data_IF_244611019781
#
_entry.id   IF_244611019781
#
_cell.length_a   1.000
_cell.length_b   1.000
_cell.length_c   1.000
_cell.angle_alpha   90.00
_cell.angle_beta   90.00
_cell.angle_gamma   90.00
#
_symmetry.space_group_name_H-M   'P 1'
#
loop_
_entity.id
_entity.type
_entity.pdbx_description
1 polymer ?
#
# COMPACT_ATOMS: atom_id res chain seq x y z
N UNK A 1 -78.21 2.90 -37.11
CA UNK A 1 -77.27 3.33 -35.90
C UNK A 1 -76.83 2.25 -35.35
N UNK A 2 -75.21 2.14 -35.67
CA UNK A 2 -74.23 1.27 -35.08
C UNK A 2 -73.37 1.95 -33.78
N UNK A 3 -73.62 1.07 -32.89
CA UNK A 3 -72.52 1.28 -31.99
C UNK A 3 -71.29 -0.08 -31.88
N UNK A 4 -70.17 0.57 -32.37
CA UNK A 4 -69.21 -0.08 -32.43
C UNK A 4 -68.15 -0.41 -31.02
N UNK A 5 -68.38 -1.41 -29.97
CA UNK A 5 -67.72 -1.32 -29.21
C UNK A 5 -66.16 -1.34 -29.46
N UNK A 6 -65.25 -0.58 -28.60
CA UNK A 6 -63.91 -0.11 -28.73
C UNK A 6 -62.84 -1.28 -28.43
N UNK A 7 -61.85 -1.63 -28.80
CA UNK A 7 -61.53 -2.76 -28.47
C UNK A 7 -60.71 -2.95 -27.35
N UNK A 8 -60.01 -4.09 -27.45
CA UNK A 8 -58.66 -4.73 -26.36
C UNK A 8 -57.57 -4.39 -27.04
N UNK A 9 -57.34 -3.43 -25.94
CA UNK A 9 -55.78 -2.74 -26.36
C UNK A 9 -54.77 -4.43 -25.64
N UNK A 10 -54.11 -5.25 -26.12
CA UNK A 10 -53.25 -6.11 -25.48
C UNK A 10 -52.11 -5.47 -24.67
N UNK A 11 -52.29 -5.46 -23.29
CA UNK A 11 -51.33 -5.04 -22.10
C UNK A 11 -49.60 -5.27 -23.28
N UNK A 12 -48.96 -4.39 -23.42
CA UNK A 12 -47.30 -4.84 -23.96
C UNK A 12 -46.52 -4.76 -21.96
N UNK A 13 -46.76 -6.09 -22.32
CA UNK A 13 -45.88 -7.15 -21.34
C UNK A 13 -44.84 -6.13 -21.25
N UNK A 14 -44.56 -6.08 -19.81
CA UNK A 14 -43.40 -5.78 -19.15
C UNK A 14 -41.84 -5.74 -20.19
N UNK A 15 -41.33 -4.78 -20.80
CA UNK A 15 -40.10 -4.72 -20.69
C UNK A 15 -38.93 -5.04 -19.65
N UNK A 16 -38.53 -6.44 -19.61
CA UNK A 16 -37.13 -7.14 -19.22
C UNK A 16 -36.35 -6.12 -19.11
N UNK A 17 -36.40 -5.02 -18.32
CA UNK A 17 -35.02 -4.05 -17.95
C UNK A 17 -34.18 -5.16 -17.29
N UNK A 18 -32.98 -5.65 -17.83
CA UNK A 18 -31.85 -6.10 -17.33
C UNK A 18 -31.64 -5.73 -16.08
N UNK A 19 -31.85 -6.70 -14.88
CA UNK A 19 -31.52 -5.65 -13.53
C UNK A 19 -30.27 -5.62 -13.70
N UNK A 20 -29.81 -4.20 -12.82
CA UNK A 20 -28.24 -4.09 -13.21
C UNK A 20 -27.79 -5.13 -12.09
N UNK A 21 -27.16 -5.89 -12.21
CA UNK A 21 -26.04 -6.03 -11.38
C UNK A 21 -25.63 -5.73 -9.98
N UNK A 22 -25.51 -6.56 -8.71
CA UNK A 22 -25.57 -5.69 -7.36
C UNK A 22 -23.90 -6.62 -7.22
N UNK A 23 -23.41 -5.12 -7.23
CA UNK A 23 -21.63 -4.88 -7.05
C UNK A 23 -21.19 -4.60 -5.67
N UNK A 24 -20.43 -5.82 -5.27
CA UNK A 24 -19.83 -5.71 -3.90
C UNK A 24 -18.36 -5.23 -4.43
N UNK A 25 -18.03 -4.72 -3.32
CA UNK A 25 -16.14 -4.25 -3.23
C UNK A 25 -15.61 -4.57 -2.41
N UNK A 26 -14.47 -5.40 -2.36
CA UNK A 26 -13.41 -5.76 -1.41
C UNK A 26 -12.44 -5.18 -1.66
N UNK A 27 -11.88 -4.14 -0.45
CA UNK A 27 -10.46 -3.91 -0.56
C UNK A 27 -9.68 -4.91 0.67
N UNK A 28 -8.66 -5.04 -0.71
CA UNK A 28 -7.73 -5.96 0.71
C UNK A 28 -6.51 -4.86 0.64
N UNK A 29 -6.45 -4.79 1.66
CA UNK A 29 -4.93 -3.75 2.50
C UNK A 29 -3.67 -4.53 3.14
N UNK A 30 -2.79 -4.24 2.53
CA UNK A 30 -1.36 -4.97 3.01
C UNK A 30 -0.52 -4.04 2.99
N UNK A 31 0.90 -4.53 3.30
CA UNK A 31 1.87 -3.77 3.66
C UNK A 31 3.01 -3.73 2.65
N UNK A 32 3.13 -4.68 1.22
CA UNK A 32 3.48 -4.73 0.42
C UNK A 32 5.30 -5.08 0.43
N UNK A 33 5.76 -5.22 1.65
CA UNK A 33 6.97 -5.83 2.43
C UNK A 33 7.27 -7.37 1.90
N UNK A 34 6.71 -8.17 2.09
CA UNK A 34 6.44 -9.86 2.18
C UNK A 34 5.67 -10.54 1.81
N UNK A 35 6.32 -11.84 1.05
CA UNK A 35 5.02 -12.70 0.53
C UNK A 35 3.51 -12.91 1.65
N UNK A 36 4.35 -12.87 2.75
CA UNK A 36 3.17 -12.89 4.15
C UNK A 36 2.17 -11.98 3.90
N UNK A 37 2.43 -10.86 3.35
CA UNK A 37 1.21 -9.78 3.86
C UNK A 37 0.27 -10.45 3.06
N UNK A 38 0.13 -11.22 1.59
CA UNK A 38 -1.09 -11.41 1.27
C UNK A 38 -1.28 -12.97 1.54
N UNK A 39 -0.90 -13.39 2.51
CA UNK A 39 -1.34 -14.75 2.91
C UNK A 39 -3.20 -15.30 2.75
N UNK A 40 -3.38 -14.06 2.87
CA UNK A 40 -5.38 -13.99 2.79
C UNK A 40 -5.65 -13.55 1.27
N UNK A 41 -4.79 -13.13 0.34
CA UNK A 41 -5.34 -12.60 -1.19
C UNK A 41 -5.59 -13.73 -1.54
N UNK A 42 -4.60 -15.24 -1.79
CA UNK A 42 -5.58 -16.16 -2.48
C UNK A 42 -7.11 -16.17 -1.93
N UNK A 43 -7.46 -16.48 -1.21
CA UNK A 43 -8.79 -16.84 -0.97
C UNK A 43 -9.63 -15.63 -1.10
N UNK A 44 -9.61 -14.33 -1.21
CA UNK A 44 -10.09 -13.32 -1.31
C UNK A 44 -10.23 -12.96 -3.19
N UNK A 45 -9.08 -13.65 -3.50
CA UNK A 45 -8.82 -13.24 -5.12
C UNK A 45 -9.73 -14.90 -5.71
N UNK A 46 -10.07 -16.25 -5.07
CA UNK A 46 -11.10 -16.56 -5.37
C UNK A 46 -12.56 -16.70 -5.69
N UNK A 47 -12.55 -15.67 -4.54
CA UNK A 47 -13.90 -15.27 -4.54
C UNK A 47 -14.79 -13.63 -5.69
N UNK A 48 -13.61 -13.41 -5.91
CA UNK A 48 -13.49 -12.42 -6.88
C UNK A 48 -13.59 -12.39 -8.63
N UNK A 49 -14.92 -11.71 -9.36
CA UNK A 49 -15.44 -11.65 -10.78
C UNK A 49 -14.21 -10.34 -11.32
N UNK A 50 -13.54 -10.10 -10.80
CA UNK A 50 -12.69 -8.64 -11.09
C UNK A 50 -11.87 -8.55 -10.28
N UNK A 51 -10.30 -7.79 -10.48
CA UNK A 51 -9.18 -7.69 -9.64
C UNK A 51 -8.81 -6.48 -9.99
N UNK A 52 -8.58 -5.54 -9.06
CA UNK A 52 -8.04 -4.47 -9.39
C UNK A 52 -6.49 -4.27 -8.53
N UNK A 53 -5.31 -4.30 -9.44
CA UNK A 53 -4.11 -4.19 -8.23
C UNK A 53 -4.17 -3.00 -8.02
N UNK A 54 -2.93 -2.25 -6.68
CA UNK A 54 -2.27 -1.26 -7.42
C UNK A 54 -0.98 -1.43 -7.84
N UNK A 55 -0.98 -0.46 -8.85
CA UNK A 55 -0.24 -0.46 -9.72
C UNK A 55 0.00 0.95 -10.55
N UNK A 56 0.69 1.54 -9.51
CA UNK A 56 0.85 3.27 -9.82
C UNK A 56 1.90 3.29 -10.30
N UNK A 57 1.81 4.29 -11.65
CA UNK A 57 2.39 4.77 -13.13
C UNK A 57 2.09 3.79 -13.87
N UNK A 58 1.21 2.69 -13.80
CA UNK A 58 -0.01 2.08 -14.84
C UNK A 58 0.51 2.68 -16.56
N UNK A 59 1.15 1.79 -17.34
CA UNK A 59 0.88 2.15 -18.62
C UNK A 59 0.35 1.17 -19.59
N UNK A 60 -0.29 1.34 -21.06
CA UNK A 60 -0.84 0.54 -21.80
C UNK A 60 -0.34 -1.00 -21.74
N UNK A 61 1.25 -0.91 -21.89
CA UNK A 61 1.76 -2.21 -21.57
C UNK A 61 1.73 -3.04 -20.67
N UNK A 62 2.02 -2.07 -19.43
CA UNK A 62 1.15 -2.97 -18.02
C UNK A 62 -0.47 -3.25 -18.29
N UNK A 63 -0.94 -2.93 -18.19
CA UNK A 63 -2.40 -3.29 -18.48
C UNK A 63 -2.69 -4.40 -19.47
N UNK A 64 -1.60 -4.68 -21.04
CA UNK A 64 -2.17 -5.68 -21.49
C UNK A 64 -1.18 -6.72 -20.60
N UNK A 65 -0.22 -6.72 -20.29
CA UNK A 65 0.20 -7.56 -19.60
C UNK A 65 -0.15 -8.60 -18.14
N UNK A 66 -0.88 -7.61 -17.53
CA UNK A 66 -1.86 -8.41 -16.35
C UNK A 66 -2.84 -8.83 -17.25
N UNK A 67 -3.52 -8.58 -18.29
CA UNK A 67 -4.79 -9.07 -19.05
C UNK A 67 -3.79 -10.98 -19.88
N UNK A 68 -2.97 -10.55 -20.38
CA UNK A 68 -2.43 -12.12 -20.82
C UNK A 68 -1.84 -12.72 -20.30
N UNK A 69 -1.32 -12.64 -18.63
CA UNK A 69 -0.99 -13.20 -17.52
C UNK A 69 -2.54 -13.37 -17.39
N UNK A 70 -3.59 -13.12 -16.71
CA UNK A 70 -4.64 -13.33 -16.41
C UNK A 70 -5.95 -14.71 -17.64
N UNK A 71 -5.06 -14.52 -18.48
CA UNK A 71 -5.37 -15.54 -19.66
C UNK A 71 -4.42 -16.69 -19.95
N UNK A 72 -3.51 -16.51 -19.28
CA UNK A 72 -2.46 -17.76 -18.98
C UNK A 72 -1.63 -17.85 -20.12
N UNK A 73 -1.71 -16.49 -21.43
CA UNK A 73 -0.80 -16.10 -22.17
C UNK A 73 0.93 -16.19 -21.98
N UNK A 74 0.77 -15.10 -20.55
CA UNK A 74 2.27 -15.00 -20.10
C UNK A 74 2.40 -15.97 -18.22
N UNK A 75 3.13 -16.08 -18.31
CA UNK A 75 3.71 -16.83 -17.22
C UNK A 75 4.41 -15.92 -16.31
N UNK A 76 4.48 -15.69 -15.38
CA UNK A 76 4.66 -14.54 -14.23
C UNK A 76 6.15 -14.97 -14.36
N UNK A 77 6.80 -15.97 -14.47
CA UNK A 77 7.88 -16.61 -13.84
C UNK A 77 9.24 -15.77 -14.81
N UNK A 78 8.77 -16.15 -15.52
CA UNK A 78 9.43 -15.22 -17.10
C UNK A 78 9.18 -13.52 -16.90
N UNK A 79 8.84 -12.81 -16.65
CA UNK A 79 8.69 -11.69 -16.10
C UNK A 79 9.94 -11.19 -15.11
N UNK A 80 10.66 -9.73 -15.56
CA UNK A 80 11.21 -8.98 -14.53
C UNK A 80 10.49 -8.26 -13.80
N UNK A 81 9.38 -8.84 -12.76
CA UNK A 81 9.20 -8.33 -11.81
C UNK A 81 9.34 -8.63 -10.23
N UNK A 82 9.39 -8.46 -8.94
CA UNK A 82 9.84 -8.14 -7.68
C UNK A 82 8.92 -9.43 -7.36
N UNK A 83 9.84 -9.99 -6.29
CA UNK A 83 9.34 -11.21 -5.71
C UNK A 83 7.73 -11.43 -5.05
N UNK A 84 7.33 -10.23 -4.87
CA UNK A 84 5.55 -10.07 -4.24
C UNK A 84 5.26 -9.97 -5.27
N UNK A 85 5.34 -9.19 -6.20
CA UNK A 85 4.63 -8.61 -7.88
C UNK A 85 4.57 -9.71 -8.23
N UNK A 86 5.39 -10.95 -8.70
CA UNK A 86 5.14 -12.31 -8.80
C UNK A 86 4.13 -12.77 -8.54
N UNK A 87 4.16 -13.23 -6.74
CA UNK A 87 3.33 -13.98 -5.83
C UNK A 87 1.70 -13.55 -6.34
N UNK A 88 1.94 -12.41 -6.72
CA UNK A 88 0.29 -11.66 -6.61
C UNK A 88 -0.13 -12.54 -8.26
N UNK A 89 1.06 -11.85 -9.20
CA UNK A 89 0.79 -12.34 -10.25
C UNK A 89 0.53 -13.80 -10.72
N UNK A 90 1.20 -14.70 -10.03
CA UNK A 90 0.93 -16.15 -9.87
C UNK A 90 -0.37 -16.29 -9.27
N UNK A 91 -1.05 -15.86 -8.56
CA UNK A 91 -2.89 -15.99 -8.37
C UNK A 91 -3.40 -15.50 -9.42
N UNK A 92 -3.01 -14.61 -10.06
CA UNK A 92 -3.78 -14.27 -11.37
C UNK A 92 -3.80 -14.84 -12.26
N UNK A 93 -2.35 -15.85 -12.77
CA UNK A 93 -2.56 -16.93 -13.90
C UNK A 93 -3.33 -17.83 -14.17
N UNK A 94 -3.75 -17.70 -15.28
CA UNK A 94 -4.71 -18.46 -16.12
C UNK A 94 -6.13 -18.14 -14.87
N UNK A 95 -6.56 -17.34 -14.49
CA UNK A 95 -7.67 -17.02 -13.43
C UNK A 95 -9.29 -16.72 -14.37
N UNK A 96 -8.46 -16.20 -15.49
CA UNK A 96 -9.37 -15.43 -16.80
C UNK A 96 -10.70 -14.15 -15.82
N UNK A 97 -10.00 -14.05 -14.92
CA UNK A 97 -10.54 -12.33 -14.36
C UNK A 97 -10.38 -11.19 -15.19
N UNK A 98 -11.41 -10.30 -15.36
CA UNK A 98 -10.95 -8.54 -16.04
C UNK A 98 -10.51 -8.59 -14.97
N UNK A 99 -9.12 -7.76 -15.34
CA UNK A 99 -8.64 -6.88 -14.68
C UNK A 99 -8.85 -5.47 -14.98
N UNK A 100 -9.42 -4.45 -14.17
CA UNK A 100 -9.18 -3.06 -13.97
C UNK A 100 -7.89 -2.23 -13.18
N UNK A 101 -7.79 -1.25 -13.91
CA UNK A 101 -6.46 -0.03 -13.23
C UNK A 101 -7.54 1.01 -12.82
N UNK A 102 -7.55 1.18 -11.59
CA UNK A 102 -7.52 2.72 -11.03
C UNK A 102 -6.84 3.32 -10.75
N UNK A 103 -5.47 2.74 -10.56
CA UNK A 103 -4.31 4.15 -10.28
C UNK A 103 -4.22 4.81 -11.13
N UNK A 104 -3.15 5.87 -11.19
CA UNK A 104 -2.43 7.06 -11.90
C UNK A 104 -1.76 6.25 -12.52
N UNK A 105 -2.43 6.55 -13.88
CA UNK A 105 -1.04 6.42 -14.85
C UNK A 105 0.09 6.96 -14.71
N UNK A 106 1.69 6.26 -15.97
CA UNK A 106 2.53 6.77 -16.20
C UNK A 106 2.47 8.08 -16.55
N UNK A 107 2.00 8.93 -16.94
CA UNK A 107 1.73 9.89 -17.85
C UNK A 107 0.93 11.18 -16.84
N UNK A 108 0.43 10.74 -15.54
CA UNK A 108 -0.47 11.70 -14.65
C UNK A 108 0.77 12.54 -14.12
N UNK A 109 0.31 14.20 -13.75
CA UNK A 109 0.91 14.76 -13.04
C UNK A 109 1.70 14.42 -11.75
N UNK A 110 0.75 13.66 -10.75
CA UNK A 110 0.77 13.53 -9.37
C UNK A 110 1.68 11.96 -9.39
N UNK A 111 1.62 11.44 -10.42
CA UNK A 111 1.99 10.01 -10.72
C UNK A 111 3.82 10.70 -11.08
N UNK A 112 4.55 11.31 -11.58
CA UNK A 112 5.81 12.06 -12.16
C UNK A 112 6.15 12.93 -10.81
N UNK A 113 5.02 13.45 -9.79
CA UNK A 113 5.62 14.10 -8.77
C UNK A 113 5.84 13.02 -7.44
N UNK A 114 5.24 12.08 -7.67
CA UNK A 114 5.41 11.04 -6.37
C UNK A 114 7.12 10.66 -5.90
N UNK A 115 8.02 10.69 -6.92
CA UNK A 115 9.15 10.51 -7.04
C UNK A 115 9.68 11.59 -6.48
N UNK A 116 9.87 13.17 -6.18
CA UNK A 116 10.42 13.77 -5.21
C UNK A 116 10.00 13.48 -3.99
N UNK A 117 9.24 13.00 -3.19
CA UNK A 117 9.36 13.00 -1.82
C UNK A 117 10.00 11.28 -1.83
N UNK A 118 10.45 10.42 -2.25
CA UNK A 118 10.97 9.05 -2.23
C UNK A 118 12.31 9.51 -2.04
N UNK A 119 12.72 10.70 -3.05
CA UNK A 119 14.33 10.76 -2.96
C UNK A 119 14.36 11.59 -1.88
N UNK A 120 13.89 12.55 -1.12
CA UNK A 120 13.84 13.64 -0.39
C UNK A 120 13.56 13.01 1.23
N UNK A 121 12.73 11.53 1.01
CA UNK A 121 13.00 11.06 2.34
C UNK A 121 14.65 10.08 1.93
N UNK A 122 14.91 9.67 1.10
CA UNK A 122 16.47 8.67 1.01
C UNK A 122 17.42 10.16 1.20
N UNK A 123 16.98 11.14 1.02
CA UNK A 123 18.28 12.12 1.36
C UNK A 123 18.09 12.72 2.89
N UNK A 124 16.93 12.53 3.57
CA UNK A 124 17.07 12.55 4.65
C UNK A 124 17.52 11.59 5.74
N UNK A 125 17.38 10.07 5.25
CA UNK A 125 17.94 9.44 5.96
C UNK A 125 19.54 9.29 5.97
N UNK A 126 19.79 9.73 4.19
CA UNK A 126 21.43 10.14 4.33
C UNK A 126 22.08 10.96 5.00
N UNK A 127 21.98 12.32 4.95
CA UNK A 127 21.72 13.33 6.07
C UNK A 127 22.04 13.46 7.42
N UNK A 128 21.03 12.46 7.92
CA UNK A 128 20.97 12.08 9.56
C UNK A 128 22.16 11.12 9.65
N UNK A 129 22.15 10.21 8.72
CA UNK A 129 23.61 9.16 8.92
C UNK A 129 24.97 10.14 8.71
N UNK A 130 25.31 10.68 7.79
CA UNK A 130 26.44 11.79 7.93
C UNK A 130 26.09 12.59 8.89
N UNK A 131 25.30 12.87 9.95
CA UNK A 131 25.21 14.04 10.90
C UNK A 131 25.08 14.80 10.51
N UNK A 132 23.98 15.09 9.40
CA UNK A 132 23.87 16.86 9.37
C UNK A 132 22.46 16.82 9.84
N UNK A 133 21.98 16.53 11.35
CA UNK A 133 21.12 16.59 11.92
C UNK A 133 19.55 17.49 11.52
N UNK A 134 19.77 18.58 11.83
CA UNK A 134 18.99 19.70 11.49
C UNK A 134 18.05 19.92 10.11
N UNK A 135 19.30 19.31 9.17
CA UNK A 135 18.65 19.20 7.74
C UNK A 135 17.82 17.85 7.50
N UNK A 136 18.46 16.65 8.21
CA UNK A 136 17.57 15.40 8.14
C UNK A 136 16.45 15.50 8.94
N UNK A 137 15.92 16.26 9.61
CA UNK A 137 14.55 16.73 10.18
C UNK A 137 13.80 17.57 9.52
N UNK A 138 14.47 18.51 7.89
CA UNK A 138 13.67 19.49 7.62
C UNK A 138 12.94 18.58 6.76
N UNK A 139 14.08 17.73 6.60
CA UNK A 139 13.63 17.05 4.87
C UNK A 139 12.78 15.94 4.86
N UNK A 140 12.78 15.24 5.76
CA UNK A 140 12.22 13.87 6.46
C UNK A 140 10.71 15.09 6.74
N UNK A 141 10.52 15.97 7.20
CA UNK A 141 8.95 16.60 7.28
C UNK A 141 8.37 17.36 5.70
N UNK A 142 9.32 17.51 5.60
CA UNK A 142 8.79 18.00 3.99
C UNK A 142 8.21 16.50 3.43
N UNK A 143 9.71 15.55 3.03
CA UNK A 143 9.20 14.11 2.10
C UNK A 143 7.69 13.69 3.20
N UNK A 144 7.94 13.40 4.28
CA UNK A 144 6.30 13.04 4.80
C UNK A 144 5.27 13.59 4.51
N UNK A 145 5.12 15.10 4.54
CA UNK A 145 4.21 15.57 4.31
C UNK A 145 3.74 15.77 2.52
N UNK A 146 4.67 15.65 2.00
CA UNK A 146 4.16 15.55 0.75
C UNK A 146 4.27 14.74 0.27
N UNK A 147 4.15 13.72 0.88
CA UNK A 147 3.92 11.81 0.49
C UNK A 147 2.39 11.59 1.27
N UNK A 148 2.22 12.31 1.96
CA UNK A 148 0.67 12.60 2.34
C UNK A 148 -0.13 13.16 1.33
N UNK A 149 0.18 14.43 1.33
CA UNK A 149 -0.80 14.97 -0.12
C UNK A 149 -0.97 14.50 -1.37
N UNK A 150 0.26 13.76 -2.02
CA UNK A 150 0.39 12.71 -3.44
C UNK A 150 -0.98 11.62 -3.32
N UNK A 151 -0.44 10.79 -1.41
CA UNK A 151 -1.88 10.12 -1.08
C UNK A 151 -3.16 10.56 -1.59
N UNK A 152 -3.36 11.67 -0.99
CA UNK A 152 -4.57 12.46 -0.91
C UNK A 152 -5.13 12.39 -1.87
N UNK A 153 -4.55 13.27 -3.17
CA UNK A 153 -4.63 13.32 -4.51
C UNK A 153 -4.84 11.99 -5.53
N UNK A 154 -3.62 11.35 -5.40
CA UNK A 154 -3.93 9.53 -6.09
C UNK A 154 -5.44 9.19 -5.62
N UNK A 155 -5.33 9.12 -4.38
CA UNK A 155 -7.18 8.28 -3.87
C UNK A 155 -8.21 8.85 -4.57
N UNK A 156 -8.22 10.20 -4.64
CA UNK A 156 -9.27 11.20 -4.93
C UNK A 156 -9.64 10.48 -6.24
N UNK A 157 -8.51 10.57 -7.67
CA UNK A 157 -8.37 10.06 -8.64
C UNK A 157 -9.06 8.32 -9.07
N UNK A 158 -8.41 7.66 -7.65
CA UNK A 158 -8.93 5.98 -7.56
C UNK A 158 -10.37 6.16 -7.73
N UNK A 159 -10.59 6.79 -6.56
CA UNK A 159 -12.03 7.35 -5.99
C UNK A 159 -13.13 7.11 -7.65
N UNK A 160 -13.00 8.38 -8.33
CA UNK A 160 -13.32 8.95 -9.15
C UNK A 160 -13.45 7.38 -10.11
N UNK A 161 -12.42 7.32 -10.60
CA UNK A 161 -12.08 6.02 -11.63
C UNK A 161 -12.62 4.80 -11.31
N UNK A 162 -12.60 4.66 -10.19
CA UNK A 162 -13.73 3.33 -9.80
C UNK A 162 -14.91 3.81 -10.31
N UNK A 163 -15.48 4.80 -9.79
CA UNK A 163 -17.55 4.97 -9.84
C UNK A 163 -17.13 5.07 -11.29
N UNK A 164 -16.54 5.10 -12.09
CA UNK A 164 -16.69 5.43 -13.65
C UNK A 164 -16.70 3.78 -14.04
N UNK A 165 -15.66 2.91 -13.60
CA UNK A 165 -15.37 2.13 -14.11
C UNK A 165 -16.85 0.78 -13.53
N UNK A 166 -17.16 0.79 -12.55
CA UNK A 166 -18.26 0.39 -12.13
C UNK A 166 -19.45 0.49 -13.04
N UNK A 167 -19.32 2.02 -13.19
CA UNK A 167 -20.96 1.81 -13.60
C UNK A 167 -21.12 1.64 -15.32
N UNK A 168 -19.26 1.67 -16.07
CA UNK A 168 -19.54 1.03 -17.21
C UNK A 168 -18.81 -0.43 -17.49
N UNK A 169 -19.22 -1.36 -16.15
CA UNK A 169 -18.54 -2.62 -15.74
C UNK A 169 -18.76 -3.56 -16.68
N UNK A 170 -19.90 -3.57 -17.06
CA UNK A 170 -20.85 -4.84 -18.09
C UNK A 170 -20.53 -4.85 -19.27
N UNK A 171 -20.30 -3.09 -19.45
CA UNK A 171 -19.73 -3.09 -21.73
C UNK A 171 -18.58 -2.98 -21.35
N UNK A 172 -17.68 -2.66 -20.52
CA UNK A 172 -16.03 -3.16 -20.65
C UNK A 172 -15.82 -4.86 -20.52
N UNK A 173 -16.85 -5.79 -20.02
CA UNK A 173 -16.83 -7.14 -20.02
C UNK A 173 -17.91 -7.83 -19.84
N UNK A 174 -18.35 -7.93 -21.10
CA UNK A 174 -19.47 -8.52 -21.32
C UNK A 174 -20.14 -9.88 -20.69
N UNK A 175 -18.89 -10.62 -20.49
CA UNK A 175 -19.25 -11.75 -19.55
C UNK A 175 -19.61 -11.77 -18.22
N UNK A 176 -19.68 -10.46 -17.77
CA UNK A 176 -20.36 -10.02 -16.64
C UNK A 176 -21.47 -9.83 -16.26
N UNK A 177 -22.41 -9.71 -17.82
CA UNK A 177 -23.53 -9.10 -18.04
C UNK A 177 -24.65 -9.93 -17.80
N UNK A 178 -24.43 -11.50 -17.29
CA UNK A 178 -25.84 -12.14 -16.79
C UNK A 178 -25.32 -12.46 -15.62
N UNK A 179 -24.53 -11.57 -14.54
CA UNK A 179 -24.09 -12.53 -12.98
C UNK A 179 -25.13 -11.11 -12.40
N UNK A 180 -26.15 -11.90 -11.31
CA UNK A 180 -26.78 -11.55 -10.37
C UNK A 180 -25.76 -10.66 -9.77
N UNK A 181 -24.96 -11.06 -9.14
CA UNK A 181 -23.80 -10.21 -7.86
C UNK A 181 -22.47 -10.70 -8.59
N UNK A 182 -21.71 -9.46 -9.02
CA UNK A 182 -20.02 -9.25 -9.06
C UNK A 182 -19.56 -8.80 -8.42
N UNK A 183 -18.38 -9.84 -7.56
CA UNK A 183 -17.37 -9.18 -6.48
C UNK A 183 -16.29 -8.38 -7.39
N UNK A 184 -15.96 -7.33 -6.61
CA UNK A 184 -14.47 -7.20 -7.33
C UNK A 184 -13.56 -6.62 -6.08
N UNK A 185 -12.34 -7.54 -5.75
CA UNK A 185 -11.50 -7.51 -4.92
C UNK A 185 -10.29 -6.17 -6.02
N UNK A 186 -10.31 -4.67 -4.93
CA UNK A 186 -8.96 -3.99 -5.02
C UNK A 186 -8.04 -4.69 -3.95
N UNK A 187 -6.67 -4.93 -4.48
CA UNK A 187 -5.84 -5.28 -3.38
C UNK A 187 -4.82 -3.84 -3.20
N UNK A 188 -4.67 -2.95 -2.54
CA UNK A 188 -4.10 -2.24 -2.12
C UNK A 188 -3.39 -2.10 -0.71
N UNK A 189 -2.39 -1.33 -0.81
CA UNK A 189 -1.71 -1.17 -0.05
C UNK A 189 -2.35 -0.07 1.63
N UNK A 190 -1.95 -0.41 2.55
CA UNK A 190 -2.59 -0.25 3.96
C UNK A 190 -2.21 1.18 3.97
N UNK A 191 -1.71 2.22 3.37
CA UNK A 191 -1.68 3.72 3.23
C UNK A 191 -2.92 4.00 3.01
N UNK A 192 -3.51 2.96 2.01
CA UNK A 192 -4.98 3.33 1.52
C UNK A 192 -6.36 3.49 1.95
N UNK A 193 -6.43 2.88 3.33
CA UNK A 193 -7.35 2.64 3.83
C UNK A 193 -8.24 3.76 4.57
N UNK A 194 -7.82 4.89 3.89
CA UNK A 194 -8.75 6.21 3.04
C UNK A 194 -9.78 6.16 1.89
N UNK A 195 -8.92 5.36 1.36
CA UNK A 195 -9.55 5.38 -0.23
C UNK A 195 -11.44 4.42 0.33
N UNK A 196 -11.33 3.49 0.82
CA UNK A 196 -12.20 2.57 1.11
C UNK A 196 -13.40 3.59 1.97
N UNK A 197 -12.91 4.58 2.97
CA UNK A 197 -13.82 4.95 4.21
C UNK A 197 -14.34 6.73 2.69
N UNK A 198 -14.16 7.16 2.24
CA UNK A 198 -14.21 7.78 0.94
C UNK A 198 -14.97 6.98 0.07
N UNK A 199 -15.43 6.27 -0.05
CA UNK A 199 -16.50 5.22 -1.13
C UNK A 199 -17.24 4.33 -0.61
N UNK A 200 -17.85 4.21 1.10
CA UNK A 200 -18.36 3.60 1.26
C UNK A 200 -19.37 3.47 1.33
N UNK A 201 -19.88 5.41 1.53
CA UNK A 201 -21.07 6.01 1.69
C UNK A 201 -22.07 5.78 -0.07
N UNK A 202 -21.14 5.81 -1.33
CA UNK A 202 -21.43 5.97 -2.35
C UNK A 202 -21.58 4.36 -3.11
N UNK A 203 -20.99 3.58 -2.55
CA UNK A 203 -20.65 2.17 -2.67
C UNK A 203 -22.19 1.07 -2.40
N UNK A 204 -23.01 0.26 -3.05
CA UNK A 204 -23.88 -0.42 -2.54
C UNK A 204 -23.76 -1.51 -1.62
N UNK A 205 -22.17 -2.05 -1.76
CA UNK A 205 -21.53 -2.78 -0.43
C UNK A 205 -20.28 -2.76 -0.81
N UNK A 206 -19.36 -2.46 0.16
CA UNK A 206 -18.22 -2.37 0.50
C UNK A 206 -17.22 -3.46 1.85
N UNK A 207 -16.53 -3.95 1.48
CA UNK A 207 -16.12 -4.72 2.76
C UNK A 207 -14.43 -4.13 2.57
N UNK A 208 -13.95 -4.47 4.16
CA UNK A 208 -12.59 -4.17 4.50
C UNK A 208 -11.58 -5.59 4.68
N UNK A 209 -10.98 -5.89 4.29
CA UNK A 209 -9.86 -7.57 3.93
C UNK A 209 -8.77 -6.78 4.83
N UNK A 210 -8.41 -7.06 5.87
CA UNK A 210 -6.71 -6.92 5.99
C UNK A 210 -5.72 -8.03 5.50
N UNK A 211 -4.67 -8.17 5.17
CA UNK A 211 -3.79 -9.33 4.69
C UNK A 211 -3.41 -10.01 6.08
N UNK A 212 -3.28 -9.59 7.30
CA UNK A 212 -3.38 -9.91 8.54
C UNK A 212 -3.74 -9.70 9.66
N UNK A 213 -4.39 -9.99 10.80
CA UNK A 213 -4.94 -9.93 11.80
C UNK A 213 -4.63 -8.47 12.62
N UNK A 214 -3.23 -8.44 12.08
CA UNK A 214 -2.44 -7.23 13.03
C UNK A 214 -1.61 -6.46 12.02
N UNK A 215 -1.98 -4.93 12.45
CA UNK A 215 -1.22 -4.16 11.15
C UNK A 215 -0.55 -3.24 12.13
N UNK A 216 0.70 -3.08 12.12
CA UNK A 216 1.69 -2.09 12.77
C UNK A 216 2.37 -1.27 11.98
N UNK A 217 2.39 0.16 12.34
CA UNK A 217 2.73 1.05 11.22
C UNK A 217 4.24 1.44 12.04
N UNK A 218 4.89 1.42 11.41
CA UNK A 218 6.21 2.75 12.00
C UNK A 218 5.44 4.27 12.16
N UNK A 219 6.60 4.82 12.76
CA UNK A 219 6.65 6.48 12.79
C UNK A 219 6.06 7.02 11.91
N UNK A 220 7.02 6.68 11.02
CA UNK A 220 7.09 7.35 9.70
C UNK A 220 5.95 7.35 8.87
N UNK A 221 5.16 6.28 8.98
CA UNK A 221 3.81 5.67 8.04
C UNK A 221 2.36 5.96 9.49
N UNK A 222 2.73 6.26 10.55
CA UNK A 222 1.94 6.75 11.34
C UNK A 222 1.65 8.46 10.72
N UNK A 223 2.65 9.17 10.93
CA UNK A 223 2.59 10.60 10.78
C UNK A 223 1.92 10.77 8.89
N UNK A 224 2.17 9.73 8.55
CA UNK A 224 1.72 10.13 6.62
C UNK A 224 -0.01 9.58 7.12
N UNK A 225 -0.05 8.68 7.52
CA UNK A 225 -2.08 8.72 7.87
C UNK A 225 -2.11 9.50 8.32
N UNK A 226 -2.03 10.02 9.69
CA UNK A 226 -2.34 10.88 10.58
C UNK A 226 -2.34 12.71 9.94
N UNK A 227 -1.30 12.70 8.49
CA UNK A 227 -1.95 13.93 7.58
C UNK A 227 -2.81 13.75 6.54
N UNK A 228 -2.60 12.30 6.10
CA UNK A 228 -4.21 11.95 5.08
C UNK A 228 -5.28 12.31 6.28
N UNK A 229 -5.85 11.91 7.52
CA UNK A 229 -6.94 12.37 8.21
C UNK A 229 -7.07 13.80 8.67
N UNK A 230 -5.74 14.54 8.84
CA UNK A 230 -5.64 15.89 9.33
C UNK A 230 -4.52 16.55 8.84
N UNK A 231 -4.53 17.17 7.60
CA UNK A 231 -3.20 18.11 6.79
C UNK A 231 -2.63 18.92 7.57
N UNK A 232 -3.26 19.53 8.64
CA UNK A 232 -3.13 20.67 10.03
C UNK A 232 -2.28 19.98 10.90
N UNK A 233 -1.75 19.21 10.76
CA UNK A 233 -1.71 18.19 12.43
C UNK A 233 -0.22 18.43 12.18
N UNK A 234 0.18 19.38 13.19
CA UNK A 234 1.54 19.43 13.42
C UNK A 234 2.17 18.18 14.54
N UNK A 235 3.32 18.07 14.11
CA UNK A 235 4.31 16.95 15.31
C UNK A 235 5.31 17.97 15.57
N UNK A 236 5.67 17.24 16.92
CA UNK A 236 7.03 17.47 17.50
C UNK A 236 8.28 17.14 16.80
N UNK A 237 9.59 17.44 16.29
CA UNK A 237 10.40 17.53 16.13
C UNK A 237 11.17 16.02 16.30
N UNK A 238 10.99 15.51 17.42
CA UNK A 238 11.16 14.70 18.06
C UNK A 238 10.48 13.70 17.61
N UNK A 239 9.42 13.45 17.31
CA UNK A 239 8.51 12.53 16.15
C UNK A 239 9.32 12.01 15.16
N UNK A 240 9.88 13.00 14.19
CA UNK A 240 10.47 12.86 12.96
C UNK A 240 11.51 12.75 13.26
N UNK A 241 12.49 12.86 14.10
CA UNK A 241 13.82 11.78 14.77
C UNK A 241 13.71 10.79 14.85
N UNK A 242 12.44 10.47 16.17
CA UNK A 242 12.03 8.92 15.97
C UNK A 242 11.93 8.18 14.67
N UNK A 243 10.99 8.85 13.62
CA UNK A 243 11.02 7.62 12.29
C UNK A 243 12.13 7.79 11.36
N UNK A 244 13.27 8.71 11.13
CA UNK A 244 14.64 8.15 11.16
C UNK A 244 15.53 7.25 11.70
N UNK A 245 15.39 7.36 12.62
CA UNK A 245 16.31 6.28 13.44
C UNK A 245 15.35 4.95 13.45
N UNK A 246 13.89 4.65 13.64
CA UNK A 246 13.04 3.71 13.88
C UNK A 246 13.40 2.94 11.83
N UNK A 247 13.53 3.89 10.69
CA UNK A 247 14.07 3.66 9.42
C UNK A 247 15.28 2.88 9.17
N UNK A 248 16.27 2.97 10.12
CA UNK A 248 17.35 1.89 10.49
C UNK A 248 17.36 0.96 10.87
N UNK A 249 16.58 1.27 11.70
CA UNK A 249 16.32 0.39 12.84
C UNK A 249 15.76 -0.67 11.89
N UNK A 250 14.80 -0.71 11.25
CA UNK A 250 13.68 -1.36 10.87
C UNK A 250 14.11 -2.07 9.10
N UNK A 251 15.63 -1.38 8.58
CA UNK A 251 16.23 -2.06 7.39
C UNK A 251 17.68 -3.22 8.26
N UNK A 252 17.93 -2.84 9.81
CA UNK A 252 18.88 -3.87 10.37
C UNK A 252 18.36 -5.21 10.50
N UNK A 253 16.56 -5.29 11.38
CA UNK A 253 16.31 -6.16 11.71
C UNK A 253 15.80 -6.91 10.05
N UNK A 254 15.62 -6.54 8.87
CA UNK A 254 15.18 -7.48 7.81
C UNK A 254 16.31 -8.54 7.52
N UNK A 255 17.86 -8.50 8.51
CA UNK A 255 18.59 -9.32 8.15
C UNK A 255 18.06 -10.88 9.45
N UNK A 256 17.31 -10.60 9.98
CA UNK A 256 16.68 -11.40 11.41
C UNK A 256 15.48 -12.15 10.59
N UNK A 257 14.88 -11.07 10.22
CA UNK A 257 13.21 -11.74 9.76
C UNK A 257 12.61 -11.32 8.85
N UNK A 258 11.42 -11.98 7.86
CA UNK A 258 11.61 -11.33 6.90
C UNK A 258 9.95 -10.71 6.77
N UNK A 259 9.48 -10.91 8.84
CA UNK A 259 7.86 -10.47 9.33
C UNK A 259 7.96 -9.28 9.34
N UNK A 260 6.94 -8.43 7.95
CA UNK A 260 6.81 -7.00 7.69
C UNK A 260 6.44 -6.03 9.30
N UNK A 261 5.30 -7.21 10.10
CA UNK A 261 5.01 -7.02 10.95
C UNK A 261 5.56 -6.80 12.22
N UNK A 262 6.57 -7.82 12.50
CA UNK A 262 7.25 -7.97 13.68
C UNK A 262 8.86 -7.39 13.17
N UNK A 263 8.96 -7.16 11.95
CA UNK A 263 9.91 -5.70 11.68
C UNK A 263 9.47 -3.83 12.35
N UNK A 264 8.40 -3.84 12.09
CA UNK A 264 7.63 -2.78 12.61
C UNK A 264 7.58 -2.53 14.01
N UNK A 265 6.78 -3.55 14.45
CA UNK A 265 6.71 -3.85 15.75
C UNK A 265 7.73 -3.29 16.68
N UNK A 266 9.12 -4.68 16.45
CA UNK A 266 10.37 -4.52 16.91
C UNK A 266 10.96 -2.93 17.05
N UNK A 267 10.79 -2.09 15.87
CA UNK A 267 11.29 -1.00 15.64
C UNK A 267 10.62 -0.07 16.10
N UNK A 268 9.06 0.02 16.31
CA UNK A 268 8.33 0.90 16.94
C UNK A 268 8.90 0.14 18.74
N UNK A 269 9.12 -0.58 19.29
CA UNK A 269 8.99 -1.31 20.34
C UNK A 269 10.65 -0.38 20.92
N UNK A 270 11.70 -0.99 20.19
CA UNK A 270 13.21 -0.62 20.55
C UNK A 270 13.57 1.52 20.58
N UNK A 271 12.36 1.62 19.60
CA UNK A 271 12.67 3.68 19.25
C UNK A 271 11.29 4.50 19.71
N UNK A 272 9.86 3.57 20.81
CA UNK A 272 9.30 4.54 21.20
C UNK A 272 10.04 4.95 22.25
N UNK A 273 11.14 5.04 23.06
CA UNK A 273 11.40 5.91 24.53
C UNK A 273 12.71 7.11 24.22
N UNK A 274 13.05 7.09 22.87
CA UNK A 274 14.51 7.81 22.73
C UNK A 274 14.21 9.29 22.51
N UNK A 275 14.87 9.58 23.07
CA UNK A 275 14.81 11.35 23.56
C UNK A 275 15.30 11.80 22.36
N UNK A 276 15.20 13.26 21.96
CA UNK A 276 15.80 13.73 20.57
C UNK A 276 17.42 13.99 20.69
N UNK A 277 17.89 13.88 22.04
CA UNK A 277 19.40 13.81 22.01
C UNK A 277 20.08 12.56 22.08
N UNK A 278 19.53 11.69 22.36
CA UNK A 278 19.91 10.38 22.06
C UNK A 278 20.01 10.25 20.40
N UNK A 279 18.97 10.96 20.20
CA UNK A 279 18.90 10.25 18.31
C UNK A 279 19.59 11.55 17.36
N UNK A 280 20.35 12.60 17.90
CA UNK A 280 21.07 13.72 17.53
C UNK A 280 22.50 12.96 17.85
N UNK A 281 22.58 12.26 19.02
CA UNK A 281 23.80 12.04 19.41
C UNK A 281 24.20 10.60 18.50
N UNK A 282 23.40 9.79 18.35
CA UNK A 282 23.43 8.42 17.10
C UNK A 282 24.10 9.42 15.59
N UNK A 283 23.30 10.34 15.26
CA UNK A 283 23.51 10.99 13.61
C UNK A 283 25.04 11.33 14.34
N UNK A 284 25.08 12.26 15.10
CA UNK A 284 26.40 12.26 15.56
C UNK A 284 27.69 11.80 15.13
N UNK A 285 27.72 10.45 15.53
CA UNK A 285 28.39 9.58 15.48
C UNK A 285 28.58 8.79 14.85
N UNK A 286 27.33 8.68 14.02
CA UNK A 286 27.83 7.88 12.75
C UNK A 286 28.16 9.20 11.54
N UNK A 287 27.99 10.51 11.94
CA UNK A 287 28.60 11.43 10.61
C UNK A 287 29.95 11.35 10.82
N UNK A 288 30.49 11.28 12.03
CA UNK A 288 31.95 10.89 11.51
C UNK A 288 32.48 9.35 11.51
N UNK A 289 31.44 8.35 11.13
CA UNK A 289 31.92 7.36 10.09
C UNK A 289 31.52 7.19 8.66
N UNK A 290 30.91 8.08 8.38
CA UNK A 290 30.86 8.50 6.77
C UNK A 290 31.03 9.41 6.38
N UNK A 291 31.83 10.24 6.83
CA UNK A 291 32.44 11.74 6.28
C UNK A 291 33.31 10.95 5.16
N UNK A 292 32.57 11.30 3.71
CA UNK A 292 34.04 11.21 2.15
C UNK A 292 33.44 9.55 1.66
N UNK A 293 33.00 8.92 2.67
CA UNK A 293 32.96 7.66 1.94
C UNK A 293 31.12 7.44 1.59
N UNK A 294 30.97 6.79 0.40
CA UNK A 294 29.84 6.64 -0.12
C UNK A 294 29.16 5.59 0.92
N UNK A 295 27.88 5.42 1.02
CA UNK A 295 26.99 4.18 1.86
C UNK A 295 27.36 2.90 1.10
N UNK A 296 28.32 2.23 1.60
CA UNK A 296 28.56 0.73 1.52
C UNK A 296 28.51 -0.12 2.29
N UNK A 297 28.64 -1.16 1.81
CA UNK A 297 28.19 -2.43 2.93
C UNK A 297 29.23 -2.57 3.93
N UNK A 298 30.31 -2.00 3.54
CA UNK A 298 31.33 -1.70 5.05
C UNK A 298 30.99 -0.98 6.33
N UNK A 299 30.38 0.31 5.77
CA UNK A 299 29.76 1.26 7.01
C UNK A 299 28.77 1.05 7.74
N UNK A 300 27.76 -0.23 6.95
CA UNK A 300 26.21 -0.07 7.61
C UNK A 300 27.05 -1.31 8.94
N UNK A 301 27.87 -2.01 8.73
CA UNK A 301 28.17 -3.16 9.80
C UNK A 301 28.47 -2.51 10.92
N UNK A 302 28.61 -0.90 11.18
CA UNK A 302 29.37 -0.32 12.39
C UNK A 302 27.98 0.22 13.00
N UNK A 303 26.78 0.45 12.15
CA UNK A 303 25.49 0.68 13.06
C UNK A 303 24.77 0.28 13.87
N UNK A 304 24.94 -0.83 14.37
CA UNK A 304 24.43 -1.80 15.31
C UNK A 304 25.02 -1.27 16.61
N UNK A 305 26.78 -1.13 16.21
CA UNK A 305 27.71 -0.73 17.41
C UNK A 305 27.30 0.87 18.05
N UNK A 306 27.00 1.56 17.15
CA UNK A 306 26.07 3.12 17.18
C UNK A 306 25.03 3.25 18.09
N UNK A 307 24.07 2.20 17.41
CA UNK A 307 22.52 1.98 18.34
C UNK A 307 22.76 1.74 19.74
N UNK A 308 23.87 0.40 19.76
CA UNK A 308 23.98 0.23 21.35
C UNK A 308 24.46 1.10 21.98
N UNK A 309 25.53 2.27 22.06
CA UNK A 309 25.15 3.24 22.49
C UNK A 309 24.74 4.59 22.98
N UNK A 310 23.52 4.34 22.10
CA UNK A 310 22.24 4.92 22.29
C UNK A 310 20.93 4.35 22.79
N UNK A 311 21.45 2.81 23.58
CA UNK A 311 20.72 2.20 24.20
C UNK A 311 19.91 1.37 23.55
N UNK A 312 19.76 0.84 22.32
CA UNK A 312 19.20 -0.02 21.36
C UNK A 312 19.85 -0.72 21.28
N UNK A 313 19.55 -2.24 21.74
CA UNK A 313 20.18 -3.78 21.16
C UNK A 313 19.38 -4.32 19.96
N UNK A 314 19.64 -4.35 19.05
CA UNK A 314 19.51 -5.15 17.81
C UNK A 314 19.11 -6.78 18.50
N UNK A 315 18.09 -7.48 18.31
CA UNK A 315 17.92 -8.46 17.88
C UNK A 315 18.44 -9.35 17.01
N UNK A 316 19.52 -10.36 17.04
CA UNK A 316 20.23 -11.52 16.01
C UNK A 316 19.45 -12.33 15.79
N UNK A 317 18.53 -12.97 16.17
CA UNK A 317 17.61 -13.90 16.31
C UNK A 317 16.15 -14.10 16.42
N UNK A 318 15.08 -14.94 15.38
CA UNK A 318 13.37 -14.52 15.46
C UNK A 318 13.12 -15.16 16.96
N UNK A 319 14.17 -15.83 17.70
CA UNK A 319 13.98 -16.03 19.34
C UNK A 319 13.58 -14.80 20.28
N UNK A 320 14.59 -13.68 19.68
CA UNK A 320 14.82 -12.63 20.41
C UNK A 320 13.87 -11.74 19.88
N UNK A 321 13.42 -11.76 18.89
CA UNK A 321 11.88 -11.07 18.50
C UNK A 321 11.27 -11.44 19.00
N UNK A 322 10.98 -12.85 19.15
CA UNK A 322 9.40 -13.39 19.89
C UNK A 322 9.52 -13.12 21.07
N UNK A 323 10.68 -13.22 21.78
CA UNK A 323 10.48 -12.82 23.72
C UNK A 323 10.35 -11.49 23.59
N UNK A 324 10.99 -10.50 22.67
CA UNK A 324 10.67 -9.13 22.82
C UNK A 324 9.56 -8.69 22.56
N UNK A 325 8.38 -9.22 21.58
CA UNK A 325 7.26 -9.10 21.17
C UNK A 325 6.54 -9.52 22.00
N UNK A 326 6.68 -10.73 23.28
CA UNK A 326 5.85 -11.19 24.22
C UNK A 326 4.78 -12.59 23.28
N UNK A 327 5.32 -13.04 22.14
CA UNK A 327 5.02 -13.58 21.35
C UNK A 327 4.56 -15.41 22.18
N UNK A 328 4.03 -15.50 22.35
CA UNK A 328 4.36 -17.01 22.94
C UNK A 328 3.85 -17.72 22.18
N UNK A 329 5.08 -18.46 21.20
CA UNK A 329 4.76 -19.77 20.34
C UNK A 329 3.52 -20.77 20.91
N UNK A 330 2.41 -20.58 19.76
CA UNK A 330 1.46 -21.33 19.67
C UNK A 330 1.64 -22.86 19.81
#
# INVERSE_FOLDING_TARGET
MSEIQPGHNPEITGENKEKEPNITVDFFFSYHGTPEDFSRLPEALKKADVFIPEEHGWTKYTEKLYNEISEGKTNPDEINFSHVDKKILSLLYNSKKPVLFIDTPSEHPITIEAYTPAETEAEAIKDFLEGYFDLSITNIKSALGDKARNIIEREKIMAATLKEKIKNLTQQFPQLKNKENINILAALGVTHTSLHQQLRPELQQSNKILGRDTIVFTTAREIVRTLIRNPEKIFDDEVYARALIENIVSFLIKDTTLDSNKISWVARKLCANLSMDRIQLFSKNTGHLLLGQQLNTHNIKHLPSELAKIGIKLPTTEEEIDKLLNIRKK
#
